data_IF_724503023682
#
_entry.id   IF_724503023682
#
_cell.length_a   1.000
_cell.length_b   1.000
_cell.length_c   1.000
_cell.angle_alpha   90.00
_cell.angle_beta   90.00
_cell.angle_gamma   90.00
#
_symmetry.space_group_name_H-M   'P 1'
#
loop_
_entity.id
_entity.type
_entity.pdbx_description
1 polymer ?
#
# COMPACT_ATOMS: atom_id res chain seq x y z
N UNK A 1 -5.11 -13.18 -10.81
CA UNK A 1 -6.90 -12.93 -10.87
C UNK A 1 -7.43 -12.15 -9.73
N UNK A 2 -8.17 -11.24 -9.55
CA UNK A 2 -8.65 -10.78 -8.69
C UNK A 2 -9.65 -11.73 -7.72
N UNK A 3 -9.63 -12.87 -8.28
CA UNK A 3 -10.56 -13.75 -7.53
C UNK A 3 -10.75 -14.63 -6.40
N UNK A 4 -10.38 -13.63 -5.22
CA UNK A 4 -9.77 -14.14 -3.64
C UNK A 4 -10.74 -12.47 -2.73
N UNK A 5 -11.08 -11.87 -3.43
CA UNK A 5 -11.43 -10.57 -2.50
C UNK A 5 -13.10 -10.71 -2.34
N UNK A 6 -13.06 -10.92 -0.89
CA UNK A 6 -14.70 -11.21 -0.66
C UNK A 6 -15.59 -10.05 -1.50
N UNK A 7 -16.28 -10.70 -2.24
CA UNK A 7 -17.44 -9.76 -2.64
C UNK A 7 -17.34 -10.00 -4.28
N UNK A 8 -17.84 -10.35 -4.80
CA UNK A 8 -18.57 -10.27 -6.04
C UNK A 8 -20.23 -10.03 -5.48
N UNK A 9 -20.59 -8.63 -5.45
CA UNK A 9 -21.42 -8.20 -5.14
C UNK A 9 -21.35 -6.61 -4.70
N UNK A 10 -22.42 -6.02 -4.88
CA UNK A 10 -22.66 -4.25 -4.70
C UNK A 10 -22.19 -4.20 -3.56
N UNK A 11 -21.80 -4.77 -2.47
CA UNK A 11 -21.25 -3.77 -1.31
C UNK A 11 -19.70 -3.69 -1.21
N UNK A 12 -19.71 -2.52 -0.37
CA UNK A 12 -18.47 -2.65 -0.49
C UNK A 12 -17.56 -2.86 0.61
N UNK A 13 -16.37 -3.26 0.34
CA UNK A 13 -16.02 -4.25 1.69
C UNK A 13 -14.57 -3.04 2.05
N UNK A 14 -14.21 -3.11 3.37
CA UNK A 14 -13.09 -2.17 4.04
C UNK A 14 -12.17 -3.39 3.81
N UNK A 15 -10.95 -3.21 4.04
CA UNK A 15 -9.81 -3.59 3.91
C UNK A 15 -9.23 -2.54 5.08
N UNK A 16 -8.18 -2.94 6.16
CA UNK A 16 -7.41 -2.57 7.08
C UNK A 16 -5.73 -3.27 7.42
N UNK A 17 -5.20 -2.76 6.85
CA UNK A 17 -3.54 -2.95 7.01
C UNK A 17 -2.87 -1.86 8.28
N UNK A 18 -2.32 -2.53 9.06
CA UNK A 18 -1.32 -1.82 9.65
C UNK A 18 -0.24 -2.35 9.98
N UNK A 19 1.11 -1.67 10.20
CA UNK A 19 2.69 -2.75 9.90
C UNK A 19 3.45 -1.76 9.95
N UNK A 20 4.51 -2.28 10.27
CA UNK A 20 5.97 -1.35 10.35
C UNK A 20 7.18 -1.42 9.14
N UNK A 21 7.92 -0.51 8.59
CA UNK A 21 8.30 -0.93 7.31
C UNK A 21 10.20 -0.77 7.82
N UNK A 22 10.87 -1.24 7.19
CA UNK A 22 12.87 -1.10 7.67
C UNK A 22 12.90 -1.23 6.12
N UNK A 23 13.28 -0.11 5.14
CA UNK A 23 13.96 0.00 3.93
C UNK A 23 14.98 -0.46 4.34
N UNK A 24 15.62 -1.33 3.04
CA UNK A 24 15.10 -1.30 1.55
C UNK A 24 13.58 -2.27 1.44
N UNK A 25 13.81 -3.53 2.12
CA UNK A 25 13.37 -5.04 2.06
C UNK A 25 12.07 -5.32 3.31
N UNK A 26 12.14 -4.95 4.00
CA UNK A 26 11.52 -5.47 5.20
C UNK A 26 10.54 -4.87 5.89
N UNK A 27 9.44 -5.63 6.27
CA UNK A 27 8.27 -5.10 6.79
C UNK A 27 6.80 -6.23 7.62
N UNK A 28 6.18 -5.78 8.38
CA UNK A 28 5.47 -6.42 8.76
C UNK A 28 4.08 -5.62 8.83
N UNK A 29 3.04 -6.81 8.00
CA UNK A 29 1.67 -6.25 8.20
C UNK A 29 0.77 -7.03 8.90
N UNK A 30 -0.33 -6.70 9.48
CA UNK A 30 -1.32 -7.36 10.18
C UNK A 30 -2.52 -6.03 9.12
N UNK A 31 -3.69 -7.45 9.52
CA UNK A 31 -4.83 -6.69 9.14
C UNK A 31 -5.78 -8.10 9.06
N UNK A 32 -7.49 -7.51 8.90
CA UNK A 32 -8.41 -8.15 8.77
C UNK A 32 -8.38 -8.95 8.24
N UNK A 33 -8.87 -10.20 7.95
CA UNK A 33 -9.09 -11.21 6.71
C UNK A 33 -7.83 -11.80 6.41
N UNK A 34 -6.62 -11.47 6.73
CA UNK A 34 -5.41 -11.72 6.04
C UNK A 34 -4.33 -12.06 7.17
N UNK A 35 -4.93 -11.94 8.65
CA UNK A 35 -3.51 -12.34 9.29
C UNK A 35 -2.49 -11.36 9.30
N UNK A 36 -1.77 -11.69 9.99
CA UNK A 36 0.14 -11.29 10.24
C UNK A 36 1.00 -11.87 9.28
N UNK A 37 2.08 -10.80 8.47
CA UNK A 37 2.82 -11.19 7.51
C UNK A 37 4.08 -10.08 7.91
N UNK A 38 5.23 -11.36 7.56
CA UNK A 38 6.62 -10.28 8.08
C UNK A 38 7.25 -10.98 6.41
N UNK A 39 8.15 -9.94 6.01
CA UNK A 39 9.04 -10.04 4.84
C UNK A 39 10.08 -9.56 5.11
N UNK A 40 11.14 -10.06 4.79
CA UNK A 40 12.59 -9.94 5.24
C UNK A 40 13.39 -10.18 3.42
N UNK A 41 13.63 -9.61 3.07
CA UNK A 41 14.14 -9.79 0.92
C UNK A 41 13.16 -10.69 0.38
N UNK A 42 13.46 -11.49 -0.15
CA UNK A 42 12.73 -12.91 -0.99
C UNK A 42 12.29 -13.57 0.16
N UNK A 43 12.16 -13.65 1.48
CA UNK A 43 11.45 -14.03 2.34
C UNK A 43 10.69 -13.80 2.84
N UNK A 44 9.05 -14.27 3.16
CA UNK A 44 8.08 -14.23 3.70
C UNK A 44 7.34 -15.32 4.80
N UNK A 45 7.02 -15.00 5.59
CA UNK A 45 6.19 -15.28 6.48
C UNK A 45 4.71 -15.12 6.81
N UNK A 46 3.77 -15.86 7.04
CA UNK A 46 2.42 -15.85 7.68
C UNK A 46 2.32 -16.76 8.81
N UNK A 47 1.59 -15.87 9.70
CA UNK A 47 1.09 -16.52 11.06
C UNK A 47 -0.14 -17.22 10.74
N UNK A 48 -0.05 -18.30 10.83
CA UNK A 48 -1.38 -19.00 11.00
C UNK A 48 -2.44 -18.64 12.15
N UNK A 49 -3.33 -18.82 11.58
CA UNK A 49 -4.38 -18.56 13.02
C UNK A 49 -5.62 -19.89 12.97
N UNK A 50 -5.67 -21.04 14.12
CA UNK A 50 -5.46 -20.52 15.57
C UNK A 50 -4.28 -20.63 16.15
N UNK A 51 -3.26 -20.83 15.31
CA UNK A 51 -2.00 -21.65 15.98
C UNK A 51 -1.26 -20.57 16.50
N UNK A 52 -1.04 -19.34 16.00
CA UNK A 52 0.08 -18.65 16.13
C UNK A 52 1.42 -18.87 15.54
N UNK A 53 1.63 -19.99 14.83
CA UNK A 53 3.13 -20.41 14.26
C UNK A 53 3.09 -19.91 13.02
N UNK A 54 4.55 -18.79 12.70
CA UNK A 54 5.19 -18.76 11.58
C UNK A 54 4.95 -19.84 10.64
N UNK A 55 4.71 -19.63 9.47
CA UNK A 55 5.22 -20.38 8.32
C UNK A 55 5.42 -19.82 7.27
N UNK A 56 6.53 -19.73 6.57
CA UNK A 56 7.04 -19.49 5.91
C UNK A 56 6.67 -19.99 4.28
N UNK A 57 6.26 -19.10 3.28
CA UNK A 57 5.47 -18.98 2.34
C UNK A 57 6.83 -19.29 1.15
N UNK A 58 6.30 -20.02 0.56
CA UNK A 58 6.95 -20.48 -0.84
C UNK A 58 7.21 -19.36 -1.79
N UNK A 59 6.72 -18.46 -2.14
CA UNK A 59 6.79 -16.71 -3.02
C UNK A 59 6.43 -15.59 -2.13
N UNK A 60 7.58 -14.85 -2.80
CA UNK A 60 7.66 -13.97 -1.93
C UNK A 60 6.29 -13.33 -1.96
N UNK A 61 5.19 -13.58 -1.78
CA UNK A 61 4.06 -12.68 -2.61
C UNK A 61 3.14 -12.06 -1.02
N UNK A 62 3.70 -11.41 -0.16
CA UNK A 62 3.46 -10.32 0.72
C UNK A 62 1.99 -10.99 1.00
N UNK A 63 0.83 -10.00 1.05
CA UNK A 63 -0.43 -10.44 1.52
C UNK A 63 -0.83 -11.14 -0.02
N UNK A 64 -0.88 -12.65 -0.34
CA UNK A 64 -1.32 -13.18 -1.43
C UNK A 64 -1.12 -12.62 -2.43
N UNK A 65 0.15 -11.65 -3.12
CA UNK A 65 0.89 -11.23 -4.02
C UNK A 65 0.24 -10.16 -4.53
N UNK A 66 -0.56 -9.64 -3.51
CA UNK A 66 -1.54 -7.91 -4.03
C UNK A 66 -0.46 -6.70 -3.60
N UNK A 67 0.06 -6.41 -2.54
CA UNK A 67 0.54 -5.13 -2.04
C UNK A 67 2.16 -5.49 -1.03
N UNK A 68 2.90 -4.75 -2.11
CA UNK A 68 4.46 -4.33 -1.70
C UNK A 68 3.51 -2.73 -1.14
N UNK A 69 4.23 -3.14 0.47
CA UNK A 69 3.69 -1.11 1.41
C UNK A 69 4.56 -0.02 0.34
N UNK A 70 6.04 -0.62 0.42
CA UNK A 70 7.27 0.16 0.17
C UNK A 70 6.62 0.66 -1.34
N UNK A 71 6.70 -0.31 -2.39
CA UNK A 71 6.03 -0.09 -4.01
C UNK A 71 4.66 1.20 -3.39
N UNK A 72 4.28 1.43 -3.21
CA UNK A 72 2.48 1.69 -2.99
C UNK A 72 3.31 3.45 -2.41
N UNK A 73 3.79 3.70 -1.18
CA UNK A 73 4.11 4.52 -0.76
C UNK A 73 5.27 5.52 -1.57
N UNK A 74 6.21 4.28 -2.60
CA UNK A 74 6.94 5.32 -3.62
C UNK A 74 5.92 5.82 -4.83
N UNK A 75 4.87 5.34 -5.17
CA UNK A 75 3.86 5.49 -6.08
C UNK A 75 4.16 6.83 -6.61
N UNK A 76 4.20 7.82 -5.99
CA UNK A 76 4.22 9.56 -5.79
C UNK A 76 5.40 9.39 -7.08
N UNK A 77 6.35 8.69 -6.87
CA UNK A 77 7.34 8.83 -7.85
C UNK A 77 6.71 8.94 -9.73
N UNK A 78 6.31 8.25 -9.80
CA UNK A 78 5.51 8.12 -11.38
C UNK A 78 4.33 9.28 -11.30
N UNK A 79 4.51 10.74 -10.89
CA UNK A 79 3.28 11.52 -10.80
C UNK A 79 2.91 11.86 -12.52
N UNK A 80 1.78 12.61 -12.56
CA UNK A 80 1.68 13.60 -14.20
C UNK A 80 0.80 14.51 -13.71
N UNK A 81 0.52 15.08 -14.05
CA UNK A 81 -0.69 16.42 -14.18
C UNK A 81 -0.85 17.01 -12.33
N UNK A 82 0.37 17.71 -11.98
CA UNK A 82 0.12 17.80 -10.64
C UNK A 82 -0.32 19.14 -10.48
N UNK A 83 -0.85 19.09 -9.45
CA UNK A 83 -1.83 20.70 -9.14
C UNK A 83 -1.45 20.73 -7.59
N UNK A 84 -1.29 21.77 -7.01
CA UNK A 84 -1.52 22.12 -5.21
C UNK A 84 -2.12 22.93 -4.91
N UNK A 85 -3.01 22.00 -4.38
CA UNK A 85 -3.90 22.33 -3.43
C UNK A 85 -3.82 23.16 -2.00
N UNK A 86 -5.29 23.64 -1.33
CA UNK A 86 -4.89 24.22 -0.15
C UNK A 86 -3.89 23.28 0.58
N UNK A 87 -3.43 24.46 1.75
CA UNK A 87 -2.33 23.71 2.31
C UNK A 87 -3.17 23.10 3.00
N UNK A 88 -2.43 21.63 4.02
CA UNK A 88 -3.33 21.08 5.10
C UNK A 88 -2.67 20.36 6.35
N UNK A 89 -3.45 20.10 7.64
CA UNK A 89 -2.95 19.70 8.57
C UNK A 89 -2.78 18.41 8.91
N UNK A 90 -1.90 17.41 8.71
CA UNK A 90 -2.43 16.33 8.85
C UNK A 90 -1.60 15.78 10.51
N UNK A 91 -2.48 15.25 11.82
CA UNK A 91 -1.67 15.12 12.78
C UNK A 91 -0.85 16.08 13.38
N UNK A 92 -1.43 17.25 13.23
CA UNK A 92 -0.79 18.40 13.57
C UNK A 92 0.82 19.05 12.73
N UNK A 93 1.10 18.12 11.91
CA UNK A 93 1.93 18.67 11.09
C UNK A 93 1.35 18.86 9.51
N UNK A 94 1.72 20.54 9.60
CA UNK A 94 1.43 21.40 8.21
C UNK A 94 1.91 21.06 7.12
N UNK A 95 1.02 20.54 5.91
CA UNK A 95 1.33 20.21 5.39
C UNK A 95 0.75 20.81 3.34
N UNK A 96 1.81 20.34 2.64
CA UNK A 96 2.02 20.62 1.46
C UNK A 96 0.81 19.55 0.57
N UNK A 97 -0.75 20.07 0.02
CA UNK A 97 -1.02 19.17 -0.33
C UNK A 97 -1.59 19.11 -1.82
N UNK A 98 -1.09 18.38 -2.23
CA UNK A 98 -0.61 17.72 -3.94
C UNK A 98 -1.94 16.67 -4.08
N UNK A 99 -2.53 17.12 -6.09
CA UNK A 99 -3.18 16.30 -6.26
C UNK A 99 -2.47 15.89 -7.78
N UNK A 100 -2.50 15.00 -8.40
CA UNK A 100 -1.91 14.44 -9.24
C UNK A 100 -2.32 12.88 -9.77
N UNK A 101 -1.79 12.60 -11.52
CA UNK A 101 -2.31 10.96 -11.78
C UNK A 101 -0.93 10.38 -11.57
N UNK A 102 -1.01 9.09 -11.06
CA UNK A 102 -0.21 8.19 -11.21
C UNK A 102 -0.19 7.31 -12.61
N UNK A 103 1.69 7.46 -13.26
CA UNK A 103 0.98 6.31 -14.37
C UNK A 103 1.13 4.98 -13.93
N UNK A 104 0.26 4.35 -14.13
CA UNK A 104 0.01 2.54 -13.49
C UNK A 104 1.09 1.88 -14.27
N UNK A 105 1.37 2.17 -16.11
CA UNK A 105 2.31 1.65 -16.58
C UNK A 105 3.69 1.44 -15.10
N UNK A 106 3.94 2.48 -15.02
CA UNK A 106 5.54 2.31 -14.26
C UNK A 106 5.09 1.89 -12.83
N UNK A 107 3.89 1.78 -12.31
CA UNK A 107 3.47 1.36 -10.90
C UNK A 107 3.86 -0.05 -11.21
N UNK A 108 2.83 -0.66 -12.34
CA UNK A 108 2.79 -2.00 -12.53
C UNK A 108 4.10 -2.60 -12.31
N UNK A 109 5.48 -2.20 -13.02
CA UNK A 109 6.62 -2.59 -12.73
C UNK A 109 7.71 -2.58 -11.48
N UNK A 110 6.70 -1.84 -10.03
CA UNK A 110 7.43 -1.70 -8.95
C UNK A 110 6.58 -2.49 -8.20
N UNK A 111 5.19 -2.70 -8.57
CA UNK A 111 4.34 -3.75 -7.93
C UNK A 111 4.33 -5.10 -7.36
N UNK A 112 5.45 -5.73 -8.24
CA UNK A 112 5.78 -7.50 -7.80
C UNK A 112 4.73 -8.06 -8.82
N UNK A 113 3.73 -7.59 -9.56
CA UNK A 113 2.33 -8.05 -10.13
C UNK A 113 1.25 -7.78 -9.99
N UNK A 114 0.88 -6.67 -9.32
CA UNK A 114 -0.37 -6.02 -9.08
C UNK A 114 -0.76 -5.31 -10.67
N UNK A 115 -1.53 -6.43 -10.98
CA UNK A 115 -2.24 -5.89 -12.73
C UNK A 115 -3.14 -5.03 -12.37
N UNK A 116 -2.82 -3.29 -12.74
CA UNK A 116 -3.40 -2.21 -13.19
C UNK A 116 -4.47 -2.41 -13.92
N UNK A 117 -3.85 -3.09 -15.31
CA UNK A 117 -4.26 -2.75 -16.62
C UNK A 117 -4.23 -1.49 -17.04
N UNK A 118 -5.18 -1.02 -17.25
CA UNK A 118 -5.30 1.00 -18.15
C UNK A 118 -5.74 1.55 -16.72
N UNK A 119 -5.45 1.30 -16.22
CA UNK A 119 -6.47 2.03 -14.67
C UNK A 119 -6.17 3.28 -14.56
N UNK A 120 -7.15 4.00 -14.35
CA UNK A 120 -6.73 5.53 -13.80
C UNK A 120 -6.57 5.27 -12.39
N UNK A 121 -5.73 6.16 -11.86
CA UNK A 121 -5.23 6.35 -10.61
C UNK A 121 -5.01 7.71 -10.07
N UNK A 122 -6.17 8.24 -9.64
CA UNK A 122 -5.76 9.97 -8.87
C UNK A 122 -5.50 9.82 -8.02
N UNK A 123 -4.73 10.75 -7.39
CA UNK A 123 -4.02 10.26 -6.32
C UNK A 123 -3.67 11.83 -5.80
N UNK A 124 -4.10 11.99 -4.37
CA UNK A 124 -3.42 13.09 -3.00
C UNK A 124 -2.57 12.67 -1.99
N UNK A 125 -1.82 13.31 -2.15
CA UNK A 125 -0.62 13.11 -1.05
C UNK A 125 -0.23 14.82 -0.43
N UNK A 126 -0.25 14.54 0.74
CA UNK A 126 0.13 15.03 1.77
C UNK A 126 1.90 15.68 2.52
N UNK A 127 2.79 16.09 1.97
CA UNK A 127 4.15 16.16 2.23
C UNK A 127 4.02 17.36 3.56
N UNK A 128 5.04 16.75 4.59
CA UNK A 128 5.06 18.04 5.32
C UNK A 128 5.97 19.40 5.61
N UNK A 129 5.84 20.03 5.26
CA UNK A 129 6.67 21.13 4.97
C UNK A 129 7.54 21.40 5.54
N UNK A 130 7.84 21.05 6.88
CA UNK A 130 9.33 21.04 7.11
C UNK A 130 10.59 20.05 6.96
N UNK A 131 9.93 19.20 6.75
CA UNK A 131 10.94 17.68 6.99
C UNK A 131 10.45 16.96 5.36
N UNK A 132 9.79 17.63 4.54
CA UNK A 132 9.38 17.02 3.23
C UNK A 132 9.02 15.48 2.80
N UNK A 133 8.29 15.31 4.74
CA UNK A 133 8.10 13.42 4.52
C UNK A 133 6.87 13.38 4.10
N UNK A 134 6.20 12.73 3.44
CA UNK A 134 4.73 12.32 3.40
C UNK A 134 4.47 11.64 4.30
N UNK A 135 3.49 12.32 5.10
CA UNK A 135 2.33 12.25 5.74
C UNK A 135 1.19 10.62 5.74
N UNK A 136 0.22 11.42 4.33
CA UNK A 136 -0.74 10.92 3.91
C UNK A 136 -0.51 10.32 2.34
N UNK A 137 -1.36 9.49 2.22
CA UNK A 137 -1.35 9.40 0.41
C UNK A 137 -3.30 8.91 0.14
N UNK A 138 -3.59 9.44 -0.74
CA UNK A 138 -4.75 8.81 -0.88
C UNK A 138 -5.00 8.41 -2.67
N UNK A 139 -5.60 7.23 -2.55
CA UNK A 139 -5.65 7.21 -4.15
C UNK A 139 -6.81 6.42 -4.75
N UNK A 140 -7.55 6.63 -5.76
CA UNK A 140 -9.05 6.81 -6.26
C UNK A 140 -8.12 6.17 -7.66
N UNK A 141 -8.39 4.26 -7.06
CA UNK A 141 -8.09 3.97 -8.36
C UNK A 141 -9.44 3.27 -8.87
N UNK A 142 -9.42 3.37 -10.55
CA UNK A 142 -10.57 2.70 -11.42
C UNK A 142 -9.68 1.80 -12.15
N UNK A 143 -10.55 0.53 -12.13
CA UNK A 143 -10.02 -0.73 -12.68
C UNK A 143 -11.50 -1.01 -14.15
N UNK A 144 -11.34 -0.90 -15.51
CA UNK A 144 -11.73 -0.80 -15.95
C UNK A 144 -11.60 -2.91 -16.51
N UNK A 145 -12.19 -3.32 -15.98
CA UNK A 145 -12.52 -4.89 -16.21
C UNK A 145 -13.63 -5.60 -16.78
N UNK A 146 -13.64 -6.03 -18.55
CA UNK A 146 -14.09 -6.63 -19.02
C UNK A 146 -15.50 -6.79 -18.74
N UNK A 147 -16.10 -5.46 -18.49
CA UNK A 147 -17.24 -5.36 -18.41
C UNK A 147 -18.23 -4.92 -17.21
N UNK A 148 -17.23 -4.89 -16.18
CA UNK A 148 -17.57 -4.01 -15.06
C UNK A 148 -16.28 -3.46 -14.13
N UNK A 149 -16.68 -1.81 -14.22
CA UNK A 149 -16.02 -1.19 -13.12
C UNK A 149 -15.67 -1.09 -12.27
N UNK A 150 -14.30 -1.73 -11.66
CA UNK A 150 -13.80 -1.86 -10.43
C UNK A 150 -14.09 -0.30 -9.54
N UNK A 151 -14.00 0.44 -8.80
CA UNK A 151 -13.64 1.43 -8.46
C UNK A 151 -13.17 1.13 -6.49
N UNK A 152 -11.89 1.86 -6.25
CA UNK A 152 -11.46 1.68 -5.17
C UNK A 152 -10.61 2.82 -4.24
N UNK A 153 -10.92 3.10 -3.36
CA UNK A 153 -10.05 4.64 -2.89
C UNK A 153 -9.30 3.56 -1.36
N UNK A 154 -8.18 3.66 -1.61
CA UNK A 154 -7.06 3.12 -0.65
C UNK A 154 -6.51 5.02 0.02
N UNK A 155 -6.28 4.40 1.41
CA UNK A 155 -5.85 5.57 2.37
C UNK A 155 -4.41 4.96 2.98
N UNK A 156 -3.13 5.81 3.00
CA UNK A 156 -2.19 5.22 3.00
C UNK A 156 -1.57 6.28 4.11
N UNK A 157 -1.24 6.22 5.73
CA UNK A 157 -0.88 6.82 6.52
C UNK A 157 0.40 6.61 7.09
N UNK A 158 1.54 7.42 7.34
CA UNK A 158 2.95 6.99 7.25
C UNK A 158 3.24 8.28 8.63
N UNK A 159 3.81 7.22 9.21
CA UNK A 159 4.82 7.88 10.80
C UNK A 159 5.70 7.17 11.47
N UNK A 160 5.92 7.56 12.89
CA UNK A 160 7.30 6.85 13.04
C UNK A 160 8.57 6.78 12.01
N UNK A 161 8.84 7.81 11.51
CA UNK A 161 10.13 8.07 10.44
C UNK A 161 11.09 7.94 11.59
N UNK A 162 12.39 7.40 11.01
CA UNK A 162 13.40 6.84 11.41
C UNK A 162 13.71 6.23 12.86
N UNK A 163 12.29 5.97 13.25
CA UNK A 163 12.34 5.33 14.55
C UNK A 163 13.25 3.94 14.88
N UNK A 164 13.77 3.74 15.76
CA UNK A 164 14.94 2.68 15.86
C UNK A 164 13.77 1.52 15.87
N UNK A 165 13.61 0.28 14.41
CA UNK A 165 13.18 -0.50 14.67
C UNK A 165 14.29 -2.03 14.23
N UNK A 166 13.92 -3.15 14.55
CA UNK A 166 14.07 -4.05 14.01
C UNK A 166 13.69 -5.27 13.68
N UNK A 167 13.40 -5.75 12.51
CA UNK A 167 12.57 -7.05 12.02
C UNK A 167 13.52 -8.18 11.81
N UNK A 168 13.32 -8.94 12.59
CA UNK A 168 14.25 -10.39 12.50
C UNK A 168 13.36 -11.91 11.64
N UNK A 169 13.59 -12.68 11.56
CA UNK A 169 13.32 -13.56 10.78
C UNK A 169 12.51 -14.72 12.14
N UNK A 170 11.27 -14.55 12.31
CA UNK A 170 10.46 -16.34 13.43
C UNK A 170 11.40 -16.55 13.88
N UNK A 171 11.39 -16.94 15.22
CA UNK A 171 11.97 -18.26 15.85
C UNK A 171 11.57 -19.63 15.45
#
# INVERSE_FOLDING_TARGET
>A
SFSNLPGAGDKPSQLTLSGEIVRPDRYTMRGTGIGEVLVIGANSWQRRTPTGNWVKQASDSGIGGLIDPTALADSSKYYTNVQRLSDETIDGVDCYHLKFDVDATKLKASTNGLNLGNATIATEVWVGKQDNLQRQMQLAIQLPAAGVNISGTMRIKLSGFNDPLTITPPS
#
